data_IF_384158352005
#
_entry.id   IF_384158352005
#
_cell.length_a   1.000
_cell.length_b   1.000
_cell.length_c   1.000
_cell.angle_alpha   90.00
_cell.angle_beta   90.00
_cell.angle_gamma   90.00
#
_symmetry.space_group_name_H-M   'P 1'
#
loop_
_entity.id
_entity.type
_entity.pdbx_description
1 polymer ?
#
# COMPACT_ATOMS: atom_id res chain seq x y z
N UNK A 1 23.60 2.52 5.82
CA UNK A 1 23.51 0.94 5.14
C UNK A 1 24.00 0.64 6.09
N UNK A 2 23.50 -0.89 6.83
CA UNK A 2 23.76 -1.57 7.76
C UNK A 2 24.04 -2.97 6.93
N UNK A 3 25.14 -3.18 7.46
CA UNK A 3 25.10 -5.17 7.32
C UNK A 3 25.11 -6.45 8.37
N UNK A 4 24.10 -6.66 9.11
CA UNK A 4 23.74 -7.41 10.04
C UNK A 4 23.85 -9.36 9.29
N UNK A 5 25.29 -9.85 10.01
CA UNK A 5 25.91 -10.78 9.92
C UNK A 5 24.78 -12.08 10.82
N UNK A 6 24.04 -12.70 10.74
CA UNK A 6 23.97 -13.87 11.28
C UNK A 6 24.57 -15.40 11.91
N UNK A 7 25.03 -16.08 12.47
CA UNK A 7 25.53 -17.25 12.89
C UNK A 7 24.39 -18.08 12.69
N UNK A 8 24.71 -19.40 12.37
CA UNK A 8 24.30 -20.85 13.15
C UNK A 8 23.45 -21.10 14.22
N UNK A 9 21.97 -21.54 13.88
CA UNK A 9 21.44 -21.54 15.19
C UNK A 9 19.87 -20.64 15.65
N UNK A 10 20.56 -19.24 15.06
CA UNK A 10 19.59 -18.04 15.43
C UNK A 10 18.60 -18.42 14.97
N UNK A 11 17.02 -17.59 15.24
CA UNK A 11 16.29 -16.96 14.72
C UNK A 11 16.51 -15.79 13.81
N UNK A 12 16.05 -16.06 12.23
CA UNK A 12 16.31 -14.57 11.25
C UNK A 12 14.90 -13.82 11.42
N UNK A 13 13.96 -13.93 12.11
CA UNK A 13 13.54 -13.04 12.25
C UNK A 13 13.29 -12.07 13.62
N UNK A 14 13.62 -13.10 14.46
CA UNK A 14 13.87 -12.67 15.84
C UNK A 14 15.07 -11.31 15.86
N UNK A 15 16.52 -12.14 15.09
CA UNK A 15 17.44 -11.01 15.10
C UNK A 15 16.98 -9.82 14.24
N UNK A 16 16.79 -9.91 13.26
CA UNK A 16 16.53 -8.62 12.61
C UNK A 16 15.61 -7.97 13.09
N UNK A 17 14.51 -8.28 13.98
CA UNK A 17 13.65 -7.56 14.98
C UNK A 17 14.62 -7.05 15.99
N UNK A 18 15.30 -7.76 16.83
CA UNK A 18 16.46 -6.81 18.06
C UNK A 18 17.72 -6.41 17.19
N UNK A 19 17.83 -6.21 16.29
CA UNK A 19 19.20 -5.57 15.79
C UNK A 19 18.16 -4.16 15.21
N UNK A 20 16.74 -3.93 14.69
CA UNK A 20 16.14 -3.01 14.67
C UNK A 20 15.72 -2.31 16.30
N UNK A 21 15.48 -2.65 16.70
CA UNK A 21 15.51 -2.30 18.11
C UNK A 21 16.38 -1.70 19.37
N UNK A 22 17.70 -2.66 18.91
CA UNK A 22 18.66 -2.23 19.83
C UNK A 22 19.34 -1.02 18.99
N UNK A 23 19.49 -0.42 17.65
CA UNK A 23 19.69 0.37 17.22
C UNK A 23 18.79 1.64 16.77
N UNK A 24 18.01 0.92 17.20
CA UNK A 24 16.15 2.07 17.04
C UNK A 24 16.58 2.77 15.47
N UNK A 25 16.37 1.50 14.49
CA UNK A 25 16.60 2.00 13.10
C UNK A 25 15.27 1.59 12.48
N UNK A 26 14.50 2.45 11.55
CA UNK A 26 13.49 1.87 10.64
C UNK A 26 14.38 2.17 9.12
N UNK A 27 13.66 1.19 8.16
CA UNK A 27 14.14 0.48 6.99
C UNK A 27 13.70 -0.31 6.64
N UNK A 28 14.44 -0.75 5.22
CA UNK A 28 14.02 -1.81 4.37
C UNK A 28 14.90 -3.19 4.11
N UNK A 29 14.82 -4.12 4.33
CA UNK A 29 16.04 -5.29 3.55
C UNK A 29 16.42 -4.77 2.10
N UNK A 30 17.33 -4.85 1.98
CA UNK A 30 18.01 -4.20 0.65
C UNK A 30 18.41 -5.59 0.21
N UNK A 31 19.40 -6.31 0.74
CA UNK A 31 19.57 -7.94 0.15
C UNK A 31 19.59 -8.61 1.34
N UNK A 32 20.06 -10.27 1.03
CA UNK A 32 19.98 -11.04 1.62
C UNK A 32 20.79 -12.24 0.87
N UNK A 33 21.87 -12.75 1.48
CA UNK A 33 22.48 -13.86 1.02
C UNK A 33 22.46 -14.81 2.59
N UNK A 34 21.94 -16.10 2.13
CA UNK A 34 22.22 -17.42 3.56
C UNK A 34 20.86 -18.30 3.22
N UNK A 35 21.44 -19.60 4.07
CA UNK A 35 20.69 -20.67 4.43
C UNK A 35 20.16 -20.66 6.02
N UNK A 36 19.03 -21.34 5.54
CA UNK A 36 18.05 -21.76 6.49
C UNK A 36 18.10 -23.31 7.09
N UNK A 37 18.17 -23.75 8.06
CA UNK A 37 17.53 -25.61 8.50
C UNK A 37 16.20 -25.87 8.55
N UNK A 38 15.86 -24.54 9.01
CA UNK A 38 13.97 -24.43 9.27
C UNK A 38 13.53 -23.36 8.61
N UNK A 39 12.47 -22.94 7.96
CA UNK A 39 11.82 -21.64 7.47
C UNK A 39 10.21 -21.73 8.11
N UNK A 40 9.80 -20.87 8.46
CA UNK A 40 8.35 -20.99 9.14
C UNK A 40 7.71 -19.84 7.98
N UNK A 41 6.71 -19.55 7.25
CA UNK A 41 6.04 -18.81 6.57
C UNK A 41 4.86 -18.97 6.49
N UNK A 42 3.97 -17.71 6.83
CA UNK A 42 2.27 -18.08 6.25
C UNK A 42 2.31 -17.85 5.27
N UNK A 43 1.14 -18.26 4.29
CA UNK A 43 0.62 -18.36 2.90
C UNK A 43 -0.47 -17.40 3.18
N UNK A 44 -0.71 -16.72 2.11
CA UNK A 44 -2.19 -15.93 1.90
C UNK A 44 -3.45 -16.27 2.09
N UNK A 45 -3.54 -17.23 1.57
CA UNK A 45 -4.91 -18.88 1.84
C UNK A 45 -5.14 -19.09 2.98
N UNK A 46 -3.85 -19.43 4.04
CA UNK A 46 -3.76 -20.18 4.99
C UNK A 46 -3.34 -19.24 6.24
N UNK A 47 -4.39 -19.33 6.95
CA UNK A 47 -4.12 -18.50 8.30
C UNK A 47 -3.36 -19.68 9.40
N UNK A 48 -3.02 -21.15 8.96
CA UNK A 48 -1.76 -21.65 9.57
C UNK A 48 -0.28 -21.47 9.17
N UNK A 49 0.53 -21.40 9.92
CA UNK A 49 2.13 -21.84 9.39
C UNK A 49 2.48 -22.96 8.80
N UNK A 50 3.46 -22.60 7.97
CA UNK A 50 3.92 -23.60 7.01
C UNK A 50 5.19 -23.75 7.37
N UNK A 51 5.74 -24.85 7.92
CA UNK A 51 7.15 -25.51 8.12
C UNK A 51 7.73 -25.75 7.29
N UNK A 52 9.11 -25.71 6.88
CA UNK A 52 9.78 -26.30 5.93
C UNK A 52 11.57 -26.43 6.51
N UNK A 53 11.52 -28.19 6.52
CA UNK A 53 12.96 -28.68 7.53
C UNK A 53 13.70 -28.80 6.13
N UNK A 54 15.01 -28.92 6.70
CA UNK A 54 16.20 -29.22 5.48
C UNK A 54 17.33 -28.21 5.46
N UNK A 55 17.82 -28.39 4.36
CA UNK A 55 18.92 -27.39 3.59
C UNK A 55 18.09 -26.41 2.27
N UNK A 56 18.00 -25.21 3.14
CA UNK A 56 17.14 -23.95 2.37
C UNK A 56 18.17 -23.12 2.18
N UNK A 57 18.14 -22.78 1.15
CA UNK A 57 18.84 -21.91 0.38
C UNK A 57 17.72 -20.06 0.57
N UNK A 58 17.92 -19.31 0.88
CA UNK A 58 17.24 -17.57 0.71
C UNK A 58 17.62 -17.32 -0.38
N UNK A 59 16.38 -17.34 -1.38
CA UNK A 59 16.42 -16.74 -2.32
C UNK A 59 15.83 -14.95 -2.41
N UNK A 60 15.10 -14.75 -1.32
CA UNK A 60 14.68 -12.97 -1.03
C UNK A 60 14.50 -13.13 -0.18
N UNK A 61 14.52 -11.69 0.85
CA UNK A 61 14.49 -11.47 2.14
C UNK A 61 13.49 -9.73 1.39
N UNK A 62 12.19 -9.67 2.12
CA UNK A 62 11.98 -8.42 1.41
C UNK A 62 10.94 -8.03 2.88
N UNK A 63 11.32 -6.50 3.13
CA UNK A 63 10.35 -6.13 3.96
C UNK A 63 10.82 -5.04 4.78
N UNK A 64 9.90 -4.23 5.75
CA UNK A 64 10.36 -3.17 6.34
C UNK A 64 11.10 -3.55 7.75
N UNK A 65 11.56 -2.88 8.18
CA UNK A 65 11.85 -2.86 10.03
C UNK A 65 11.82 -1.56 10.69
N UNK A 66 11.48 -1.79 11.82
CA UNK A 66 11.22 -0.25 12.62
C UNK A 66 12.09 -1.12 14.00
N UNK A 67 12.27 0.24 15.27
CA UNK A 67 12.12 -0.50 16.40
C UNK A 67 10.86 -1.25 17.72
N UNK A 68 9.81 -0.71 16.56
CA UNK A 68 8.63 -1.82 17.38
C UNK A 68 7.51 -3.51 16.39
N UNK A 69 8.53 -3.04 15.29
CA UNK A 69 7.74 -4.43 14.23
C UNK A 69 8.44 -4.17 13.59
N UNK A 70 8.31 -5.33 12.82
CA UNK A 70 9.33 -6.14 11.57
C UNK A 70 7.94 -6.79 10.58
N UNK A 71 8.12 -6.13 9.40
CA UNK A 71 6.85 -6.93 8.38
C UNK A 71 7.80 -7.67 7.13
N UNK A 72 8.21 -9.22 7.31
CA UNK A 72 9.05 -9.69 6.52
C UNK A 72 8.52 -10.87 5.39
N UNK A 73 8.64 -10.58 4.32
CA UNK A 73 8.51 -11.65 3.71
C UNK A 73 9.29 -12.75 3.25
N UNK A 74 9.82 -13.73 2.87
CA UNK A 74 10.34 -14.94 2.40
C UNK A 74 10.25 -15.77 1.31
N UNK A 75 11.53 -16.04 0.61
CA UNK A 75 11.41 -16.79 -0.44
C UNK A 75 13.07 -17.51 -0.63
N UNK A 76 12.46 -19.13 0.06
CA UNK A 76 13.41 -20.20 0.07
C UNK A 76 13.08 -21.45 -1.62
N UNK A 77 14.59 -21.53 -1.09
CA UNK A 77 15.04 -23.13 -2.59
C UNK A 77 15.51 -24.13 -1.66
N UNK A 78 14.53 -24.93 -2.02
CA UNK A 78 14.68 -26.59 -1.37
C UNK A 78 16.05 -27.53 -2.11
N UNK A 79 16.40 -28.05 -1.66
CA UNK A 79 17.21 -29.61 -2.46
C UNK A 79 17.06 -29.69 -3.80
N UNK A 80 15.99 -29.86 -4.53
CA UNK A 80 15.76 -30.06 -5.58
C UNK A 80 14.86 -28.51 -6.28
N UNK A 81 15.85 -27.01 -5.77
CA UNK A 81 15.74 -26.37 -6.72
C UNK A 81 14.28 -25.86 -6.25
N UNK A 82 13.01 -26.24 -5.62
CA UNK A 82 11.98 -25.90 -5.72
C UNK A 82 11.22 -25.03 -4.60
N UNK A 83 10.99 -23.85 -5.31
CA UNK A 83 10.72 -22.16 -4.66
C UNK A 83 9.69 -22.34 -3.52
N UNK A 84 9.77 -22.03 -2.59
CA UNK A 84 8.53 -21.59 -1.12
C UNK A 84 8.42 -20.28 -1.13
N UNK A 85 7.55 -19.50 -0.45
CA UNK A 85 7.58 -18.24 0.11
C UNK A 85 6.04 -17.91 0.79
N UNK A 86 6.29 -16.93 1.37
CA UNK A 86 5.39 -16.09 2.89
C UNK A 86 5.80 -14.87 2.99
N UNK A 87 4.96 -14.88 4.26
CA UNK A 87 4.76 -14.08 5.28
C UNK A 87 5.72 -14.39 6.12
N UNK A 88 7.61 -14.16 6.74
CA UNK A 88 8.23 -14.74 7.25
C UNK A 88 7.68 -14.79 8.82
N UNK A 89 7.66 -16.11 9.28
CA UNK A 89 6.95 -16.30 11.12
C UNK A 89 8.35 -16.95 11.74
N UNK A 90 8.18 -16.49 13.02
CA UNK A 90 9.46 -17.32 13.70
C UNK A 90 9.34 -18.76 13.80
N UNK A 91 10.49 -19.48 14.02
CA UNK A 91 10.75 -20.26 13.75
C UNK A 91 11.85 -20.80 12.63
N UNK A 92 12.42 -19.64 11.98
CA UNK A 92 13.39 -19.43 10.85
C UNK A 92 14.83 -19.85 11.20
N UNK A 93 15.21 -20.54 11.35
CA UNK A 93 16.58 -20.78 11.99
C UNK A 93 17.88 -20.97 10.90
N UNK A 94 18.64 -20.10 11.25
CA UNK A 94 19.91 -20.41 10.43
C UNK A 94 20.96 -21.60 10.64
N UNK A 95 21.68 -21.73 8.98
CA UNK A 95 21.66 -23.33 9.41
C UNK A 95 23.76 -22.84 8.94
N UNK A 96 23.80 -22.22 8.72
CA UNK A 96 25.56 -21.64 8.49
C UNK A 96 25.76 -20.35 8.20
N UNK A 97 25.21 -19.46 7.66
CA UNK A 97 25.23 -18.44 7.98
C UNK A 97 23.63 -17.16 7.05
N UNK A 98 23.72 -16.05 7.56
CA UNK A 98 22.58 -15.16 6.72
C UNK A 98 23.32 -13.68 6.93
N UNK A 99 24.04 -12.99 5.65
CA UNK A 99 24.44 -11.91 5.72
C UNK A 99 23.16 -11.13 4.77
N UNK A 100 23.07 -9.87 5.79
CA UNK A 100 21.47 -8.93 5.46
C UNK A 100 21.96 -7.57 5.46
N UNK A 101 21.67 -7.06 4.33
CA UNK A 101 22.10 -5.47 3.90
C UNK A 101 20.97 -4.87 4.18
N UNK A 102 20.43 -3.72 5.08
CA UNK A 102 19.66 -2.80 5.69
C UNK A 102 19.73 -1.43 5.60
N UNK A 103 18.53 -0.99 4.79
CA UNK A 103 18.95 0.30 4.94
C UNK A 103 18.38 0.85 5.58
N UNK A 104 19.42 2.03 6.68
CA UNK A 104 18.74 2.57 8.12
C UNK A 104 18.04 4.00 7.39
N UNK A 105 17.21 4.50 7.89
CA UNK A 105 16.63 5.86 7.41
C UNK A 105 16.43 6.52 9.03
N UNK A 106 17.17 7.71 8.97
CA UNK A 106 17.26 8.27 10.72
C UNK A 106 15.46 9.01 11.00
N UNK A 107 14.83 9.13 10.01
CA UNK A 107 13.74 9.71 10.08
C UNK A 107 12.34 8.51 9.80
N UNK A 108 11.52 8.99 10.78
CA UNK A 108 10.35 7.70 10.89
C UNK A 108 9.93 7.55 9.37
N UNK A 109 9.33 7.12 8.87
CA UNK A 109 9.14 7.00 7.06
C UNK A 109 8.11 7.35 7.06
N UNK A 110 7.53 8.93 6.43
CA UNK A 110 6.41 9.25 6.17
C UNK A 110 5.57 8.59 5.15
N UNK A 111 4.61 7.81 5.86
CA UNK A 111 3.74 6.76 5.01
C UNK A 111 2.91 7.92 4.46
N UNK A 112 2.98 8.86 3.18
CA UNK A 112 2.16 9.44 2.18
C UNK A 112 1.00 8.22 1.92
N UNK A 113 0.13 8.03 2.77
CA UNK A 113 -1.07 7.71 2.15
C UNK A 113 -1.38 8.68 0.79
N UNK A 114 -1.14 8.23 0.04
CA UNK A 114 -1.92 9.02 -1.57
C UNK A 114 -3.34 9.26 -1.21
N UNK A 115 -3.48 9.58 -0.48
CA UNK A 115 -5.23 9.99 -0.13
C UNK A 115 -5.60 10.24 -1.73
N UNK A 116 -6.81 9.06 -1.55
CA UNK A 116 -7.40 8.63 -3.14
C UNK A 116 -7.84 10.16 -3.46
N UNK A 117 -8.13 10.57 -4.60
CA UNK A 117 -8.46 11.48 -5.52
C UNK A 117 -9.53 11.23 -5.73
N UNK A 118 -10.47 12.52 -4.95
CA UNK A 118 -11.38 12.77 -4.37
C UNK A 118 -12.35 13.53 -5.57
N UNK A 119 -12.92 12.82 -6.31
CA UNK A 119 -13.93 13.40 -7.73
C UNK A 119 -15.17 13.89 -6.66
N UNK A 120 -15.72 14.70 -6.41
CA UNK A 120 -17.15 15.06 -6.24
C UNK A 120 -17.92 15.82 -6.66
N UNK A 121 -19.23 15.18 -7.33
CA UNK A 121 -19.97 16.08 -8.17
C UNK A 121 -21.27 16.40 -7.29
N UNK A 122 -21.39 17.88 -7.39
CA UNK A 122 -22.51 18.53 -6.98
C UNK A 122 -24.12 18.23 -8.18
N UNK A 123 -24.83 17.74 -7.68
CA UNK A 123 -26.25 17.58 -9.15
C UNK A 123 -27.17 17.61 -8.14
N UNK A 124 -28.47 18.09 -9.21
CA UNK A 124 -29.37 18.57 -9.04
C UNK A 124 -30.58 17.41 -9.58
N UNK A 125 -31.55 17.18 -8.39
CA UNK A 125 -32.71 16.28 -9.39
C UNK A 125 -33.45 16.75 -10.48
N UNK A 126 -33.37 15.28 -11.50
CA UNK A 126 -34.30 15.83 -12.96
C UNK A 126 -33.32 16.85 -13.52
N UNK A 127 -31.78 17.36 -13.29
CA UNK A 127 -30.75 17.62 -14.32
C UNK A 127 -30.35 16.45 -15.49
N UNK A 128 -30.94 16.66 -16.75
CA UNK A 128 -29.86 15.70 -17.63
C UNK A 128 -28.69 15.77 -17.95
N UNK A 129 -27.79 17.34 -17.31
CA UNK A 129 -26.28 17.22 -17.21
C UNK A 129 -25.81 16.47 -16.41
N UNK A 130 -26.69 16.43 -15.34
CA UNK A 130 -26.34 15.59 -13.86
C UNK A 130 -26.46 14.39 -14.14
N UNK A 131 -27.68 13.65 -14.65
CA UNK A 131 -28.03 12.77 -15.13
C UNK A 131 -27.02 11.84 -15.80
N UNK A 132 -26.18 12.31 -17.24
CA UNK A 132 -24.96 11.97 -17.68
C UNK A 132 -23.95 12.07 -17.12
N UNK A 133 -23.35 13.17 -16.31
CA UNK A 133 -22.08 12.35 -15.63
C UNK A 133 -22.24 11.42 -14.60
N UNK A 134 -23.82 11.49 -14.33
CA UNK A 134 -23.65 10.46 -13.11
C UNK A 134 -23.57 8.85 -13.86
N UNK A 135 -23.62 8.80 -15.33
CA UNK A 135 -24.61 7.47 -16.28
C UNK A 135 -22.54 7.47 -16.56
N UNK A 136 -22.06 8.50 -17.11
CA UNK A 136 -20.80 8.38 -17.25
C UNK A 136 -19.70 8.17 -16.25
N UNK A 137 -20.01 8.43 -14.88
CA UNK A 137 -18.88 7.92 -13.85
C UNK A 137 -19.46 6.64 -13.35
N UNK A 138 -20.34 5.94 -13.44
CA UNK A 138 -21.20 4.72 -13.22
C UNK A 138 -20.68 3.64 -14.10
N UNK A 139 -20.66 4.48 -15.26
CA UNK A 139 -20.32 3.18 -16.48
C UNK A 139 -19.07 2.40 -16.39
N UNK A 140 -18.15 4.05 -16.15
CA UNK A 140 -16.88 3.58 -16.22
C UNK A 140 -16.04 3.22 -14.68
N UNK A 141 -16.63 2.94 -14.03
CA UNK A 141 -16.61 2.66 -12.76
C UNK A 141 -15.53 3.82 -12.24
N UNK A 142 -15.53 4.70 -12.28
CA UNK A 142 -14.70 6.26 -11.76
C UNK A 142 -14.78 6.16 -10.56
N UNK A 143 -14.35 6.19 -9.22
CA UNK A 143 -14.03 6.32 -7.85
C UNK A 143 -14.56 7.50 -7.93
N UNK A 144 -16.13 8.00 -7.10
CA UNK A 144 -16.34 9.51 -6.73
C UNK A 144 -17.36 9.18 -5.52
N UNK A 145 -17.79 10.57 -5.80
CA UNK A 145 -18.89 10.62 -4.21
C UNK A 145 -19.78 11.89 -5.50
N UNK A 146 -20.96 11.34 -5.32
CA UNK A 146 -22.24 12.09 -5.88
C UNK A 146 -23.23 12.62 -4.71
N UNK A 147 -23.10 14.66 -4.58
CA UNK A 147 -23.71 14.83 -3.80
C UNK A 147 -25.24 15.59 -4.41
N UNK A 148 -25.78 15.24 -3.68
CA UNK A 148 -27.20 15.00 -4.36
C UNK A 148 -28.15 16.96 -3.45
N UNK A 149 -28.35 17.73 -4.56
CA UNK A 149 -28.70 19.02 -3.67
C UNK A 149 -30.23 19.05 -4.26
N UNK A 150 -30.92 18.55 -2.70
CA UNK A 150 -32.19 18.56 -2.77
C UNK A 150 -33.19 19.15 -1.98
N UNK A 151 -32.00 21.06 -1.21
CA UNK A 151 -32.67 22.06 -0.61
C UNK A 151 -31.71 23.28 -0.51
N UNK A 152 -32.60 23.94 -0.14
CA UNK A 152 -31.78 25.57 -0.48
C UNK A 152 -30.75 25.60 0.52
N UNK A 153 -30.74 24.91 1.50
CA UNK A 153 -29.26 24.86 2.41
C UNK A 153 -28.02 24.35 1.95
N UNK A 154 -28.38 23.48 1.25
CA UNK A 154 -27.37 22.15 0.13
C UNK A 154 -27.19 23.18 -0.63
N UNK A 155 -27.82 23.73 -1.76
CA UNK A 155 -27.72 24.67 -2.64
C UNK A 155 -26.26 25.85 -2.19
N UNK A 156 -26.90 26.69 -1.15
CA UNK A 156 -26.46 27.55 -0.67
C UNK A 156 -24.80 26.85 0.03
N UNK A 157 -24.73 25.91 0.46
CA UNK A 157 -23.19 25.72 0.60
C UNK A 157 -22.66 25.09 -0.11
N UNK A 158 -22.88 24.68 -1.21
CA UNK A 158 -21.97 24.55 -2.09
C UNK A 158 -21.76 25.59 -3.44
N UNK A 159 -23.06 26.36 -3.66
CA UNK A 159 -22.72 28.25 -4.12
C UNK A 159 -21.44 28.56 -3.29
N UNK A 160 -21.45 28.62 -1.76
CA UNK A 160 -20.61 29.71 -1.06
C UNK A 160 -19.01 28.73 -1.33
N UNK A 161 -18.67 27.34 -1.95
CA UNK A 161 -17.65 26.97 -2.21
C UNK A 161 -17.88 26.81 -3.23
N UNK A 162 -17.73 26.75 -4.62
CA UNK A 162 -17.82 27.38 -5.62
C UNK A 162 -17.54 28.47 -6.41
N UNK A 163 -18.50 29.46 -5.46
CA UNK A 163 -18.97 30.93 -6.05
C UNK A 163 -19.74 30.50 -7.29
N UNK A 164 -20.43 29.50 -7.48
CA UNK A 164 -21.26 29.22 -8.93
C UNK A 164 -22.89 28.62 -8.40
N UNK A 165 -23.61 29.26 -9.17
CA UNK A 165 -25.54 28.81 -8.73
C UNK A 165 -25.71 27.91 -9.95
N UNK A 166 -24.80 27.12 -10.90
CA UNK A 166 -24.74 26.48 -11.71
C UNK A 166 -24.49 24.88 -11.43
N UNK A 167 -25.03 24.15 -11.82
CA UNK A 167 -24.94 22.23 -11.85
C UNK A 167 -25.18 22.17 -12.80
N UNK A 168 -24.22 20.41 -13.12
CA UNK A 168 -23.50 19.85 -12.17
C UNK A 168 -22.44 20.93 -11.84
N UNK A 169 -21.64 21.03 -10.43
CA UNK A 169 -20.20 21.18 -10.32
C UNK A 169 -19.61 20.13 -9.73
N UNK A 170 -18.14 20.17 -10.20
CA UNK A 170 -17.12 19.14 -10.06
C UNK A 170 -16.14 19.82 -8.93
N UNK A 171 -15.90 19.07 -8.39
CA UNK A 171 -14.61 19.28 -7.08
C UNK A 171 -13.63 18.18 -7.36
N UNK A 172 -12.03 18.71 -7.68
CA UNK A 172 -11.12 17.92 -7.37
C UNK A 172 -10.63 18.19 -5.81
N UNK A 173 -10.28 17.07 -5.22
CA UNK A 173 -9.81 16.95 -4.01
C UNK A 173 -10.25 18.80 -3.50
N UNK A 174 -11.52 18.69 -3.68
CA UNK A 174 -12.18 19.69 -2.74
C UNK A 174 -12.51 21.12 -3.50
N UNK A 175 -11.34 21.14 -4.96
CA UNK A 175 -11.35 22.46 -5.31
C UNK A 175 -11.98 22.40 -6.58
N UNK A 176 -13.03 23.50 -6.69
CA UNK A 176 -14.06 23.52 -7.58
C UNK A 176 -13.17 23.91 -8.93
N UNK A 177 -13.90 22.93 -10.13
CA UNK A 177 -13.50 22.79 -11.38
C UNK A 177 -13.99 23.11 -12.75
N UNK A 178 -14.70 23.51 -12.13
CA UNK A 178 -16.62 23.76 -13.06
C UNK A 178 -17.68 22.93 -13.30
N UNK A 179 -18.23 23.12 -14.51
CA UNK A 179 -19.63 22.18 -14.56
C UNK A 179 -19.53 21.38 -15.37
N UNK A 180 -20.88 21.15 -16.40
CA UNK A 180 -20.80 19.47 -17.32
C UNK A 180 -19.77 19.84 -18.65
N UNK A 181 -19.50 20.85 -19.05
CA UNK A 181 -18.69 21.00 -20.19
C UNK A 181 -17.22 20.71 -19.89
N UNK A 182 -16.60 21.26 -18.61
CA UNK A 182 -15.22 21.31 -17.93
C UNK A 182 -14.90 19.67 -17.63
N UNK A 183 -16.03 19.27 -17.05
CA UNK A 183 -16.48 17.41 -16.60
C UNK A 183 -15.23 17.28 -17.73
N UNK A 184 -16.13 16.76 -18.94
CA UNK A 184 -16.39 16.79 -20.60
C UNK A 184 -15.08 16.52 -21.13
N UNK A 185 -13.98 17.94 -20.87
CA UNK A 185 -12.83 17.86 -21.24
C UNK A 185 -11.76 17.26 -20.72
N UNK A 186 -12.59 17.34 -18.94
CA UNK A 186 -11.17 16.77 -18.16
C UNK A 186 -10.99 15.23 -18.23
N UNK A 187 -12.58 14.33 -18.60
CA UNK A 187 -12.43 13.25 -19.15
C UNK A 187 -12.29 13.04 -20.51
N UNK A 188 -12.28 13.70 -21.26
CA UNK A 188 -11.51 13.17 -22.68
C UNK A 188 -10.21 13.26 -22.61
N UNK A 189 -9.55 14.39 -21.60
CA UNK A 189 -8.07 14.52 -21.65
C UNK A 189 -7.31 13.04 -20.64
N UNK A 190 -8.03 12.68 -20.02
CA UNK A 190 -8.27 11.44 -18.64
C UNK A 190 -7.21 12.28 -17.51
N UNK A 191 -7.67 13.63 -17.06
CA UNK A 191 -7.29 14.32 -16.02
C UNK A 191 -8.41 14.35 -14.89
N UNK A 192 -9.20 13.71 -14.78
CA UNK A 192 -9.70 12.72 -13.52
C UNK A 192 -9.79 12.08 -13.07
N UNK A 193 -8.08 11.37 -13.37
CA UNK A 193 -7.43 10.10 -12.84
C UNK A 193 -5.26 11.02 -12.41
N UNK A 194 -5.39 12.19 -12.08
CA UNK A 194 -3.77 12.31 -12.20
C UNK A 194 -3.83 12.60 -10.98
#
# INVERSE_FOLDING_TARGET
MNRLKLNPGVDLKLSIAEFARKNNINGFIVGVVGDLSKAVVQCPKNKTKTSFDGTLEIISLNGTISPESVHLHLAISDGDCRVWGGHLEQGAIVLKGADILINSQESKLTTTNLTSFVLEVATLPNCPWSNNIKKILSTNKIPHKIININSDANFESIKKRSGSSTFPQIFLDGVFRGGYDDFLELYQKGDLYK
#
